data_IF_126148320271
#
_entry.id   IF_126148320271
#
_cell.length_a   1.000
_cell.length_b   1.000
_cell.length_c   1.000
_cell.angle_alpha   90.00
_cell.angle_beta   90.00
_cell.angle_gamma   90.00
#
_symmetry.space_group_name_H-M   'P 1'
#
loop_
_entity.id
_entity.type
_entity.pdbx_description
1 polymer ?
#
# COMPACT_ATOMS: atom_id res chain seq x y z
N UNK A 1 15.39 11.37 16.17
CA UNK A 1 15.06 9.93 15.53
C UNK A 1 13.21 9.95 15.53
N UNK A 2 13.28 10.23 14.13
CA UNK A 2 11.18 9.99 14.32
C UNK A 2 11.12 8.91 13.43
N UNK A 3 10.09 8.53 13.46
CA UNK A 3 9.11 7.61 12.91
C UNK A 3 8.23 8.58 12.00
N UNK A 4 7.60 8.12 10.90
CA UNK A 4 6.55 8.80 9.83
C UNK A 4 5.66 7.96 9.64
N UNK A 5 4.36 8.99 9.82
CA UNK A 5 3.07 8.06 9.60
C UNK A 5 2.65 8.59 8.03
N UNK A 6 2.47 7.53 7.12
CA UNK A 6 1.96 8.68 5.85
C UNK A 6 0.59 7.66 5.91
N UNK A 7 -0.48 7.97 5.80
CA UNK A 7 -1.85 7.72 5.40
C UNK A 7 -2.81 8.55 4.98
N UNK A 8 -3.35 8.60 3.81
CA UNK A 8 -4.66 8.70 2.67
C UNK A 8 -3.60 10.37 2.44
N UNK A 9 -2.27 10.19 2.16
CA UNK A 9 -1.84 11.13 1.41
C UNK A 9 -1.34 12.46 2.56
N UNK A 10 -1.73 11.89 3.90
CA UNK A 10 -1.25 13.08 5.37
C UNK A 10 0.40 12.18 5.74
N UNK A 11 1.11 13.66 5.76
CA UNK A 11 2.35 12.64 6.29
C UNK A 11 2.75 13.40 7.87
N UNK A 12 2.75 12.80 9.12
CA UNK A 12 3.36 13.44 10.27
C UNK A 12 4.40 12.53 10.61
N UNK A 13 5.44 12.88 11.23
CA UNK A 13 6.48 13.03 12.16
C UNK A 13 5.94 12.87 13.60
N UNK A 14 6.57 11.56 14.28
CA UNK A 14 6.68 11.74 15.52
C UNK A 14 7.71 11.13 16.52
N UNK A 15 7.92 11.90 17.44
CA UNK A 15 9.34 10.72 18.33
C UNK A 15 9.21 9.49 18.41
N UNK A 16 8.49 9.02 18.52
CA UNK A 16 8.29 7.61 18.88
C UNK A 16 7.51 6.32 18.47
N UNK A 17 8.05 4.99 17.96
CA UNK A 17 7.24 4.20 17.18
C UNK A 17 5.52 4.22 17.92
N UNK A 18 5.33 4.39 18.84
CA UNK A 18 4.22 4.00 19.65
C UNK A 18 2.94 4.79 19.67
N UNK A 19 3.75 6.38 19.52
CA UNK A 19 2.59 7.70 18.53
C UNK A 19 2.62 7.39 17.67
N UNK A 20 3.58 6.88 16.81
CA UNK A 20 2.97 6.84 15.27
C UNK A 20 2.03 5.72 14.95
N UNK A 21 2.31 4.29 15.96
CA UNK A 21 1.50 3.60 15.88
C UNK A 21 -0.53 4.33 16.09
N UNK A 22 -0.17 4.58 17.75
CA UNK A 22 -1.43 5.14 18.34
C UNK A 22 -2.47 6.47 16.93
N UNK A 23 -1.36 7.19 16.58
CA UNK A 23 -1.78 7.97 15.47
C UNK A 23 -2.42 7.28 14.21
N UNK A 24 -1.45 6.49 13.34
CA UNK A 24 -2.37 5.53 12.64
C UNK A 24 -3.20 5.19 12.71
N UNK A 25 -3.23 4.07 13.99
CA UNK A 25 -5.09 3.80 14.04
C UNK A 25 -5.86 5.05 14.63
N UNK A 26 -5.81 6.05 14.77
CA UNK A 26 -6.93 6.81 15.09
C UNK A 26 -7.14 7.75 13.67
N UNK A 27 -6.25 7.76 12.83
CA UNK A 27 -6.32 8.24 11.50
C UNK A 27 -7.23 7.16 10.90
N UNK A 28 -7.21 6.05 10.93
CA UNK A 28 -8.14 4.93 10.62
C UNK A 28 -9.23 4.54 10.81
N UNK A 29 -9.28 4.65 11.67
CA UNK A 29 -10.96 4.87 13.10
C UNK A 29 -11.63 5.86 13.00
N UNK A 30 -10.78 7.00 12.32
CA UNK A 30 -11.78 8.18 12.48
C UNK A 30 -12.60 7.90 10.64
N UNK A 31 -11.62 7.73 9.68
CA UNK A 31 -12.26 7.22 8.42
C UNK A 31 -13.01 6.00 8.26
N UNK A 32 -12.84 5.18 9.02
CA UNK A 32 -13.69 3.73 9.00
C UNK A 32 -14.80 3.81 9.96
N UNK A 33 -14.61 4.33 11.08
CA UNK A 33 -15.43 3.85 12.13
C UNK A 33 -15.43 3.05 13.15
N UNK A 34 -16.26 2.72 13.59
CA UNK A 34 -15.72 0.79 14.08
C UNK A 34 -14.94 -0.15 13.80
N UNK A 35 -14.03 -0.37 14.42
CA UNK A 35 -12.99 -1.29 13.74
C UNK A 35 -13.22 -2.08 14.96
N UNK A 36 -12.99 -3.95 14.58
CA UNK A 36 -13.01 -5.06 15.33
C UNK A 36 -11.42 -5.30 15.98
N UNK A 37 -10.45 -4.72 15.27
CA UNK A 37 -9.16 -5.40 15.48
C UNK A 37 -8.18 -4.27 14.70
N UNK A 38 -7.16 -4.81 14.88
CA UNK A 38 -5.52 -4.27 13.71
C UNK A 38 -4.76 -5.56 13.55
N UNK A 39 -4.81 -5.24 12.14
CA UNK A 39 -3.46 -5.82 11.56
C UNK A 39 -2.19 -5.08 11.31
N UNK A 40 -1.05 -5.43 11.68
CA UNK A 40 0.24 -5.06 12.24
C UNK A 40 1.32 -5.64 11.59
N UNK A 41 1.72 -5.53 10.18
CA UNK A 41 2.83 -5.85 9.84
C UNK A 41 4.05 -5.65 9.76
N UNK A 42 5.58 -5.79 10.05
CA UNK A 42 7.05 -4.82 9.45
C UNK A 42 7.49 -5.64 8.97
N UNK A 43 8.19 -4.62 8.03
CA UNK A 43 9.14 -5.21 7.54
C UNK A 43 10.89 -4.94 7.65
N UNK A 44 11.36 -5.51 8.30
CA UNK A 44 13.03 -5.18 8.71
C UNK A 44 14.09 -4.64 7.59
N UNK A 45 13.52 -4.91 6.50
CA UNK A 45 14.36 -4.79 5.20
C UNK A 45 14.43 -3.26 4.69
N UNK A 46 13.11 -2.78 5.10
CA UNK A 46 13.08 -1.12 4.70
C UNK A 46 12.61 -0.33 6.18
N UNK A 47 12.44 -0.79 7.28
CA UNK A 47 12.16 -0.75 9.06
C UNK A 47 10.73 0.29 8.31
N UNK A 48 9.83 -0.49 8.20
CA UNK A 48 8.40 0.12 7.62
C UNK A 48 7.45 -0.85 8.43
N UNK A 49 6.80 -0.34 9.26
CA UNK A 49 5.09 -0.44 9.48
C UNK A 49 4.05 -0.37 9.40
N UNK A 50 3.28 -1.63 8.07
CA UNK A 50 1.79 -1.30 7.55
C UNK A 50 0.96 -2.03 8.53
N UNK A 51 -0.32 -1.02 8.77
CA UNK A 51 -1.18 -1.14 9.50
C UNK A 51 -2.63 -0.84 9.15
N UNK A 52 -3.32 -1.74 9.23
CA UNK A 52 -4.80 -2.14 8.55
C UNK A 52 -5.49 -2.45 9.64
N UNK A 53 -6.97 -1.39 9.70
CA UNK A 53 -7.82 -1.59 10.26
C UNK A 53 -8.70 -3.43 10.41
N UNK A 54 -9.23 -4.20 11.25
CA UNK A 54 -9.96 -5.11 10.67
C UNK A 54 -11.28 -5.23 10.97
N UNK A 55 -12.29 -5.60 10.52
CA UNK A 55 -13.42 -5.36 10.81
C UNK A 55 -14.29 -7.29 10.22
N UNK A 56 -14.30 -7.54 11.52
CA UNK A 56 -15.35 -9.33 11.59
C UNK A 56 -14.53 -10.55 10.59
N UNK A 57 -12.91 -10.00 11.25
CA UNK A 57 -11.91 -10.69 10.81
C UNK A 57 -10.74 -10.45 9.39
N UNK A 58 -11.86 -9.34 8.51
CA UNK A 58 -10.76 -9.45 7.35
C UNK A 58 -10.52 -7.44 7.68
N UNK A 59 -9.59 -7.20 6.58
CA UNK A 59 -8.70 -6.19 6.49
C UNK A 59 -9.36 -5.16 5.82
N UNK A 60 -8.95 -3.66 6.40
CA UNK A 60 -10.79 -3.02 5.85
C UNK A 60 -10.30 -1.83 5.41
N UNK A 61 -10.49 -0.92 4.53
CA UNK A 61 -10.00 0.46 3.81
C UNK A 61 -8.42 0.62 3.85
N UNK A 62 -8.00 1.77 3.58
CA UNK A 62 -6.52 1.96 3.59
C UNK A 62 -5.65 2.11 4.41
N UNK A 63 -4.26 1.28 3.81
CA UNK A 63 -3.10 1.16 4.57
C UNK A 63 -2.69 2.32 5.17
N UNK A 64 -2.20 2.49 6.55
CA UNK A 64 -1.27 3.54 7.31
C UNK A 64 0.24 2.77 6.81
N UNK A 65 1.14 3.35 7.00
CA UNK A 65 2.23 3.14 6.82
C UNK A 65 3.47 4.21 7.54
N UNK A 66 4.25 3.30 8.74
CA UNK A 66 4.71 4.47 9.44
C UNK A 66 6.27 3.58 9.09
N UNK A 67 7.19 4.36 8.77
CA UNK A 67 8.78 4.78 8.32
C UNK A 67 9.48 4.86 9.79
N UNK A 68 10.46 4.15 9.81
CA UNK A 68 10.87 4.34 11.16
C UNK A 68 12.27 5.01 10.79
N UNK A 69 12.97 5.35 11.49
CA UNK A 69 14.32 5.78 11.18
C UNK A 69 15.51 4.85 10.20
N UNK A 70 15.70 5.34 9.27
CA UNK A 70 16.63 4.64 8.40
C UNK A 70 17.22 3.61 9.11
N UNK A 71 17.44 2.50 8.83
CA UNK A 71 18.43 1.01 9.43
C UNK A 71 19.98 1.59 8.53
N UNK A 72 20.97 1.84 9.87
CA UNK A 72 22.15 1.69 9.58
C UNK A 72 22.94 1.13 8.57
N UNK A 73 22.27 -0.33 7.81
CA UNK A 73 22.43 -0.67 6.53
C UNK A 73 22.31 0.08 5.52
N UNK A 74 23.03 0.33 4.53
CA UNK A 74 23.03 0.56 3.70
C UNK A 74 22.29 -0.07 2.28
N UNK A 75 20.50 -0.57 2.59
CA UNK A 75 19.59 -1.34 1.68
C UNK A 75 19.78 -0.45 0.25
N UNK A 76 20.06 -1.30 -0.61
CA UNK A 76 20.07 -0.71 -1.92
C UNK A 76 18.64 -0.55 -2.12
N UNK A 77 18.04 1.06 -2.43
CA UNK A 77 17.18 1.53 -2.84
C UNK A 77 16.76 1.24 -4.05
N UNK A 78 15.55 0.20 -3.58
CA UNK A 78 14.71 -0.16 -4.59
C UNK A 78 13.41 1.08 -4.63
N UNK A 79 13.37 1.11 -6.27
CA UNK A 79 11.81 2.14 -6.05
C UNK A 79 10.92 1.62 -5.61
N UNK A 80 9.92 2.72 -4.22
CA UNK A 80 9.28 2.48 -3.56
C UNK A 80 7.96 2.38 -4.71
N UNK A 81 7.12 1.38 -4.41
CA UNK A 81 6.04 1.20 -4.86
C UNK A 81 4.89 1.47 -4.17
N UNK A 82 4.66 3.12 -4.36
CA UNK A 82 3.43 3.63 -4.47
C UNK A 82 3.62 5.05 -4.86
N UNK A 83 3.62 5.37 -6.20
CA UNK A 83 3.56 7.18 -6.66
C UNK A 83 2.97 7.91 -5.59
N UNK A 84 4.37 9.39 -5.03
CA UNK A 84 3.79 9.89 -4.18
C UNK A 84 2.78 10.93 -5.16
N UNK A 85 2.07 11.92 -3.97
CA UNK A 85 0.53 12.51 -4.76
C UNK A 85 1.52 13.83 -5.28
N UNK A 86 2.50 13.83 -6.26
CA UNK A 86 2.73 14.90 -6.75
C UNK A 86 3.21 14.89 -8.50
N UNK A 87 2.33 15.33 -9.19
CA UNK A 87 2.27 14.98 -10.22
C UNK A 87 1.36 14.35 -10.97
N UNK A 88 0.07 14.17 -11.57
CA UNK A 88 -0.86 13.43 -12.47
C UNK A 88 -1.37 12.12 -11.15
N UNK A 89 -2.43 12.40 -10.86
CA UNK A 89 -3.40 11.25 -10.03
C UNK A 89 -2.68 9.61 -10.54
N UNK A 90 -1.93 9.28 -9.73
CA UNK A 90 -1.90 7.38 -10.59
C UNK A 90 -3.37 6.69 -10.32
N UNK A 91 -3.82 6.28 -11.12
CA UNK A 91 -5.09 5.58 -11.54
C UNK A 91 -4.70 4.01 -10.99
N UNK A 92 -5.55 3.16 -10.44
CA UNK A 92 -5.07 1.99 -10.15
C UNK A 92 -6.57 1.14 -10.67
N UNK A 93 -6.04 -0.22 -11.27
CA UNK A 93 -6.67 -1.09 -11.82
C UNK A 93 -6.58 -2.64 -11.04
N UNK A 94 -7.25 -3.18 -10.52
CA UNK A 94 -7.32 -4.73 -9.97
C UNK A 94 -7.94 -5.42 -10.61
N UNK A 95 -7.01 -7.03 -10.87
CA UNK A 95 -7.20 -7.96 -11.64
C UNK A 95 -7.33 -9.08 -11.00
N UNK A 96 -8.14 -10.18 -10.78
CA UNK A 96 -8.26 -11.30 -10.19
C UNK A 96 -8.51 -12.47 -10.59
N UNK A 97 -7.89 -13.52 -10.40
CA UNK A 97 -7.63 -15.04 -11.44
C UNK A 97 -6.92 -16.33 -10.82
N UNK A 98 -7.40 -17.30 -11.12
CA UNK A 98 -6.60 -18.69 -10.73
C UNK A 98 -5.37 -19.46 -10.84
N UNK A 99 -4.97 -18.18 -11.91
CA UNK A 99 -2.94 -18.30 -11.47
C UNK A 99 -2.21 -17.04 -11.92
N UNK A 100 -1.49 -16.96 -11.63
CA UNK A 100 -0.29 -15.46 -11.80
C UNK A 100 -0.63 -14.91 -13.69
N UNK A 101 -0.02 -16.17 -14.56
CA UNK A 101 -0.56 -15.70 -15.86
C UNK A 101 -2.05 -15.58 -16.22
N UNK A 102 -2.67 -15.84 -15.71
CA UNK A 102 -4.06 -15.38 -16.10
C UNK A 102 -4.39 -14.00 -15.88
N UNK A 103 -3.44 -13.44 -14.61
CA UNK A 103 -4.23 -11.92 -13.82
C UNK A 103 -3.10 -11.38 -14.68
N UNK A 104 -2.34 -11.50 -15.31
CA UNK A 104 -1.28 -10.69 -16.11
C UNK A 104 -1.33 -10.80 -17.72
N UNK A 105 -1.66 -11.45 -17.82
CA UNK A 105 -2.88 -12.10 -19.41
C UNK A 105 -3.83 -10.94 -19.18
N UNK A 106 -5.02 -10.71 -18.03
CA UNK A 106 -5.90 -9.39 -17.90
C UNK A 106 -5.22 -8.47 -18.01
N UNK A 107 -4.75 -8.32 -17.47
CA UNK A 107 -3.91 -6.51 -17.09
C UNK A 107 -3.45 -6.43 -18.97
N UNK A 108 -2.78 -7.25 -19.51
CA UNK A 108 -2.12 -6.69 -20.53
C UNK A 108 -3.09 -6.70 -21.76
N UNK A 109 -3.90 -7.66 -21.56
CA UNK A 109 -5.15 -7.45 -22.48
C UNK A 109 -6.20 -5.83 -22.55
N UNK A 110 -6.21 -5.84 -20.93
CA UNK A 110 -6.65 -3.98 -20.25
C UNK A 110 -6.07 -3.34 -21.02
N UNK A 111 -4.67 -2.94 -20.80
CA UNK A 111 -3.92 -2.37 -21.19
C UNK A 111 -3.67 -1.96 -22.51
N UNK A 112 -3.69 -3.08 -23.47
CA UNK A 112 -4.11 -3.07 -25.26
C UNK A 112 -5.26 -1.93 -25.49
N UNK A 113 -6.50 -2.46 -24.68
CA UNK A 113 -7.49 -1.69 -25.01
C UNK A 113 -7.52 -0.30 -24.91
N UNK A 114 -6.07 0.33 -24.49
CA UNK A 114 -6.55 1.82 -23.72
C UNK A 114 -5.19 2.59 -23.94
N UNK A 115 -5.33 3.05 -25.09
CA UNK A 115 -4.65 4.04 -25.69
C UNK A 115 -3.88 5.50 -24.76
N UNK A 116 -5.02 5.81 -23.67
CA UNK A 116 -5.11 6.23 -23.17
C UNK A 116 -4.05 6.50 -21.78
N UNK A 117 -3.62 5.08 -21.55
CA UNK A 117 -2.66 4.89 -20.74
C UNK A 117 -1.30 5.14 -21.06
N UNK A 118 -0.27 6.33 -20.23
CA UNK A 118 0.59 6.91 -20.91
C UNK A 118 1.94 6.22 -20.10
N UNK A 119 1.70 5.74 -19.07
CA UNK A 119 2.57 4.87 -18.08
C UNK A 119 2.26 4.01 -17.09
N UNK A 120 2.54 2.85 -17.40
CA UNK A 120 2.38 2.16 -15.97
C UNK A 120 4.14 1.83 -14.70
N UNK A 121 3.36 2.54 -14.11
CA UNK A 121 4.16 3.12 -13.13
C UNK A 121 4.27 1.95 -12.20
N UNK A 122 3.23 1.31 -11.46
CA UNK A 122 3.66 -0.04 -10.39
C UNK A 122 2.68 -1.36 -10.76
N UNK A 123 3.07 -2.50 -10.49
CA UNK A 123 2.35 -3.48 -10.05
C UNK A 123 2.60 -4.20 -8.54
N UNK A 124 1.61 -4.17 -7.97
CA UNK A 124 1.49 -5.15 -6.43
C UNK A 124 1.04 -6.00 -6.77
N UNK A 125 1.23 -6.97 -6.18
CA UNK A 125 0.90 -8.87 -5.99
C UNK A 125 0.28 -9.09 -4.65
N UNK A 126 -0.80 -9.88 -4.59
CA UNK A 126 -1.33 -10.48 -3.66
C UNK A 126 -1.64 -11.76 -3.67
N UNK A 127 -1.82 -12.87 -3.09
CA UNK A 127 -2.32 -14.48 -3.01
C UNK A 127 -3.58 -14.32 -2.33
N UNK A 128 -4.63 -15.22 -2.74
CA UNK A 128 -5.59 -15.02 -2.42
C UNK A 128 -6.09 -16.45 -2.00
N UNK A 129 -6.80 -16.82 -0.79
CA UNK A 129 -7.40 -18.35 -0.83
C UNK A 129 -7.69 -18.98 -2.26
N UNK A 130 -8.14 -18.32 -2.75
CA UNK A 130 -8.73 -18.79 -4.13
C UNK A 130 -8.34 -18.09 -5.47
N UNK A 131 -6.56 -17.46 -5.29
CA UNK A 131 -6.03 -17.28 -6.45
C UNK A 131 -4.79 -16.38 -6.53
N UNK A 132 -5.13 -15.45 -7.30
CA UNK A 132 -4.19 -14.26 -7.16
C UNK A 132 -4.47 -13.05 -7.89
N UNK A 133 -4.40 -11.74 -6.57
CA UNK A 133 -4.85 -10.52 -7.27
C UNK A 133 -3.49 -9.73 -8.16
N UNK A 134 -3.97 -9.09 -8.63
CA UNK A 134 -2.47 -7.72 -9.09
C UNK A 134 -3.18 -6.65 -9.38
N UNK A 135 -2.51 -5.45 -8.93
CA UNK A 135 -2.93 -4.08 -8.95
C UNK A 135 -1.73 -3.63 -9.89
N UNK A 136 -2.60 -2.65 -10.67
CA UNK A 136 -1.81 -1.86 -11.81
C UNK A 136 -2.27 -0.46 -11.43
N UNK A 137 -0.70 -0.24 -11.72
CA UNK A 137 -1.25 1.51 -11.03
C UNK A 137 -0.22 2.21 -12.39
N UNK A 138 -0.97 3.07 -12.86
CA UNK A 138 -0.92 3.95 -14.45
C UNK A 138 -1.69 5.22 -14.16
N UNK A 139 -1.00 5.88 -15.46
CA UNK A 139 -1.50 7.56 -15.70
C UNK A 139 -1.93 7.48 -17.18
N UNK A 140 -3.01 8.68 -17.11
CA UNK A 140 -3.25 8.43 -18.16
C UNK A 140 -3.75 9.86 -18.92
#
# INVERSE_FOLDING_TARGET
>A
MNYRVEYNGDDIDLPTLDSALDNAKRAIASDLGTISGWSVEHDESINDWFIQGVVDGEAVGSTAVITGPEPTLTARSYPRHAPAPADDHARRRVFTGGTPADVLAMAANWLAGRPEVRAVDDLGWRTRTDGFELRLYYRA
#
